data_IF_916165328256
#
_entry.id   IF_916165328256
#
_cell.length_a   1.000
_cell.length_b   1.000
_cell.length_c   1.000
_cell.angle_alpha   90.00
_cell.angle_beta   90.00
_cell.angle_gamma   90.00
#
_symmetry.space_group_name_H-M   'P 1'
#
loop_
_entity.id
_entity.type
_entity.pdbx_description
1 polymer ?
#
# COMPACT_ATOMS: atom_id res chain seq x y z
N UNK A 1 20.73 -21.91 -24.50
CA UNK A 1 21.06 -21.43 -23.06
C UNK A 1 20.92 -19.97 -22.53
N UNK A 2 21.42 -19.41 -23.09
CA UNK A 2 21.80 -17.85 -22.41
C UNK A 2 20.09 -17.42 -22.37
N UNK A 3 19.37 -17.35 -23.77
CA UNK A 3 17.89 -17.06 -23.21
C UNK A 3 17.00 -17.82 -22.19
N UNK A 4 17.35 -18.75 -22.19
CA UNK A 4 16.85 -19.22 -20.93
C UNK A 4 17.23 -19.08 -19.68
N UNK A 5 18.01 -18.60 -19.18
CA UNK A 5 18.65 -17.70 -18.19
C UNK A 5 18.06 -16.45 -18.25
N UNK A 6 18.25 -15.72 -19.17
CA UNK A 6 17.43 -14.25 -19.21
C UNK A 6 15.80 -14.45 -18.80
N UNK A 7 15.23 -15.01 -19.15
CA UNK A 7 14.10 -15.18 -18.83
C UNK A 7 13.43 -15.96 -17.83
N UNK A 8 14.51 -17.08 -17.06
CA UNK A 8 14.30 -17.09 -15.94
C UNK A 8 14.72 -16.32 -14.84
N UNK A 9 15.45 -15.46 -14.75
CA UNK A 9 15.83 -14.01 -14.33
C UNK A 9 14.79 -13.71 -14.26
N UNK A 10 14.37 -12.84 -15.49
CA UNK A 10 13.43 -11.47 -15.55
C UNK A 10 12.40 -12.70 -14.90
N UNK A 11 11.76 -13.58 -14.77
CA UNK A 11 10.52 -14.15 -14.29
C UNK A 11 10.88 -14.20 -12.24
N UNK A 12 11.74 -14.73 -12.16
CA UNK A 12 12.24 -14.65 -10.66
C UNK A 12 12.23 -12.50 -10.47
N UNK A 13 12.67 -12.18 -11.14
CA UNK A 13 12.31 -10.68 -10.71
C UNK A 13 11.50 -10.28 -10.71
N UNK A 14 10.09 -10.29 -11.31
CA UNK A 14 8.94 -9.82 -12.09
C UNK A 14 8.33 -10.74 -10.42
N UNK A 15 8.20 -11.66 -10.46
CA UNK A 15 7.69 -12.98 -9.10
C UNK A 15 8.00 -11.97 -7.42
N UNK A 16 9.83 -11.82 -7.29
CA UNK A 16 9.87 -11.35 -6.32
C UNK A 16 9.11 -9.72 -6.21
N UNK A 17 8.88 -8.84 -6.93
CA UNK A 17 8.57 -7.78 -7.13
C UNK A 17 7.04 -7.68 -6.34
N UNK A 18 6.44 -8.90 -7.53
CA UNK A 18 4.58 -8.72 -7.25
C UNK A 18 4.36 -9.50 -5.52
N UNK A 19 5.26 -10.50 -5.23
CA UNK A 19 5.38 -10.62 -3.55
C UNK A 19 5.60 -10.07 -2.91
N UNK A 20 6.78 -9.36 -3.00
CA UNK A 20 6.82 -8.26 -2.39
C UNK A 20 5.92 -7.16 -1.79
N UNK A 21 4.97 -6.97 -2.65
CA UNK A 21 3.98 -5.96 -2.85
C UNK A 21 2.56 -6.31 -2.24
N UNK A 22 2.26 -7.44 -2.77
CA UNK A 22 1.27 -8.30 -2.86
C UNK A 22 0.94 -9.27 -1.75
N UNK A 23 1.85 -9.82 -1.33
CA UNK A 23 2.53 -11.11 -0.69
C UNK A 23 2.01 -12.30 -1.75
N UNK A 24 2.17 -13.54 -1.10
CA UNK A 24 2.14 -14.97 -1.95
C UNK A 24 0.57 -15.34 -2.09
N UNK A 25 -0.27 -15.08 -1.05
CA UNK A 25 -1.62 -15.27 -1.02
C UNK A 25 -2.40 -13.95 -0.38
N UNK A 26 -3.48 -13.95 -0.99
CA UNK A 26 -4.15 -12.91 -0.22
C UNK A 26 -5.77 -13.75 0.09
N UNK A 27 -6.11 -13.32 1.42
CA UNK A 27 -7.75 -14.34 1.93
C UNK A 27 -8.23 -12.72 1.41
N UNK A 28 -9.46 -12.75 0.84
CA UNK A 28 -10.60 -11.66 0.50
C UNK A 28 -11.69 -12.35 0.63
N UNK A 29 -13.00 -11.42 1.26
CA UNK A 29 -14.37 -11.60 0.80
C UNK A 29 -14.35 -11.70 -0.92
N UNK A 30 -15.35 -12.73 -0.99
CA UNK A 30 -15.96 -12.52 -2.15
C UNK A 30 -16.81 -11.51 -2.76
N UNK A 31 -16.21 -10.63 -3.26
CA UNK A 31 -17.36 -9.52 -3.50
C UNK A 31 -17.24 -9.47 -5.61
N UNK A 32 -18.53 -9.27 -5.55
CA UNK A 32 -18.80 -9.34 -7.48
C UNK A 32 -18.37 -7.79 -7.82
N UNK A 33 -18.13 -6.95 -6.72
CA UNK A 33 -17.70 -5.62 -7.26
C UNK A 33 -16.35 -5.32 -7.73
N UNK A 34 -16.00 -4.87 -8.70
CA UNK A 34 -14.68 -4.72 -8.92
C UNK A 34 -13.68 -3.09 -8.52
N UNK A 35 -14.37 -3.00 -7.70
CA UNK A 35 -14.26 -1.36 -6.61
C UNK A 35 -13.07 -1.70 -5.97
N UNK A 36 -12.05 -1.06 -6.05
CA UNK A 36 -10.56 -1.22 -5.18
C UNK A 36 -10.91 -0.67 -3.98
N UNK A 37 -11.66 -0.29 -3.30
CA UNK A 37 -12.76 -0.10 -2.21
C UNK A 37 -13.58 -1.75 -1.63
N UNK A 38 -12.41 -1.93 -0.38
CA UNK A 38 -12.60 -3.43 -0.04
C UNK A 38 -13.94 -3.72 1.26
N UNK A 39 -14.83 -4.92 0.93
CA UNK A 39 -15.70 -4.97 2.00
C UNK A 39 -14.66 -5.81 2.63
N UNK A 40 -15.01 -5.38 4.46
CA UNK A 40 -14.60 -5.88 5.24
C UNK A 40 -15.03 -7.32 5.90
N UNK A 41 -14.05 -7.99 6.30
CA UNK A 41 -14.54 -9.03 7.20
C UNK A 41 -14.19 -9.44 8.02
N UNK A 42 -13.88 -10.59 8.66
CA UNK A 42 -13.22 -10.22 10.05
C UNK A 42 -12.77 -12.23 10.14
N UNK A 43 -11.49 -11.87 10.46
CA UNK A 43 -11.22 -14.04 11.07
C UNK A 43 -11.53 -13.70 12.26
N UNK A 44 -11.57 -15.48 12.92
CA UNK A 44 -11.66 -15.79 14.10
C UNK A 44 -10.43 -15.93 14.51
N UNK A 45 -10.29 -15.91 15.82
CA UNK A 45 -8.83 -16.13 16.37
C UNK A 45 -8.60 -17.58 16.26
N UNK A 46 -9.32 -18.68 15.97
CA UNK A 46 -9.43 -20.11 15.77
C UNK A 46 -9.00 -20.40 14.29
N UNK A 47 -9.61 -19.87 13.54
CA UNK A 47 -8.81 -19.36 11.69
C UNK A 47 -7.33 -19.02 11.95
N UNK A 48 -7.52 -17.76 12.68
CA UNK A 48 -6.15 -17.35 12.44
C UNK A 48 -4.81 -17.99 13.11
N UNK A 49 -5.17 -18.66 14.19
CA UNK A 49 -4.26 -19.93 14.60
C UNK A 49 -3.66 -20.53 13.94
N UNK A 50 -5.07 -21.27 12.97
CA UNK A 50 -5.16 -22.49 12.09
C UNK A 50 -4.31 -22.14 10.58
N UNK A 51 -4.20 -20.76 10.48
CA UNK A 51 -3.54 -20.62 9.54
C UNK A 51 -2.34 -19.86 9.78
N UNK A 52 -1.93 -19.57 10.72
CA UNK A 52 0.02 -19.14 11.14
C UNK A 52 0.41 -20.63 11.83
N UNK A 53 -0.30 -21.74 12.17
CA UNK A 53 0.43 -22.86 12.40
C UNK A 53 0.99 -24.03 11.40
N UNK A 54 0.32 -23.46 10.04
CA UNK A 54 0.34 -23.92 8.56
C UNK A 54 1.70 -23.90 8.10
N UNK A 55 2.42 -24.89 7.95
CA UNK A 55 4.15 -25.12 7.70
C UNK A 55 3.98 -24.04 6.45
N UNK A 56 5.09 -23.57 6.26
CA UNK A 56 5.07 -22.49 4.81
C UNK A 56 4.59 -21.31 4.76
N UNK A 57 3.97 -20.75 6.22
CA UNK A 57 3.52 -19.30 6.72
C UNK A 57 3.97 -18.60 6.88
N UNK A 58 5.10 -17.74 7.01
CA UNK A 58 5.93 -16.44 7.65
C UNK A 58 5.10 -15.33 8.04
N UNK A 59 4.24 -14.99 7.20
CA UNK A 59 3.56 -13.96 8.12
C UNK A 59 2.36 -13.41 7.38
N UNK A 60 1.50 -12.96 8.22
CA UNK A 60 -0.02 -12.64 8.25
C UNK A 60 -0.07 -11.09 8.48
N UNK A 61 -0.57 -10.55 7.43
CA UNK A 61 -0.39 -8.67 7.50
C UNK A 61 -2.20 -8.71 6.87
N UNK A 62 -2.97 -7.91 7.58
CA UNK A 62 -4.15 -7.41 7.46
C UNK A 62 -3.70 -5.78 6.28
N UNK A 63 -4.57 -5.95 5.45
CA UNK A 63 -4.82 -4.70 4.32
C UNK A 63 -6.07 -3.95 3.69
N UNK A 64 -5.59 -3.29 3.99
CA UNK A 64 -7.03 -2.58 2.89
C UNK A 64 -7.07 -1.68 1.51
N UNK A 65 -7.67 -1.10 0.77
CA UNK A 65 -7.46 -0.47 -0.37
C UNK A 65 -8.44 0.41 0.05
N UNK A 66 -8.13 2.11 -0.67
CA UNK A 66 -9.32 2.90 -0.61
C UNK A 66 -9.12 3.57 -2.17
N UNK A 67 -9.72 4.05 -3.28
CA UNK A 67 -9.61 5.08 -3.95
C UNK A 67 -9.33 6.55 -3.02
N UNK A 68 -8.56 6.97 -3.92
CA UNK A 68 -8.64 8.96 -3.63
C UNK A 68 -7.82 9.18 -4.94
N UNK A 69 -7.84 10.78 -4.74
CA UNK A 69 -7.05 11.85 -5.50
C UNK A 69 -6.63 12.91 -4.87
N UNK A 70 -5.41 12.29 -4.94
CA UNK A 70 -4.15 13.48 -4.76
C UNK A 70 -4.33 15.16 -5.20
N UNK A 71 -3.94 15.90 -4.37
CA UNK A 71 -4.23 17.22 -4.84
C UNK A 71 -2.94 17.89 -4.16
N UNK A 72 -2.09 18.47 -5.43
CA UNK A 72 -0.47 19.09 -5.23
C UNK A 72 -1.02 20.45 -6.04
N UNK A 73 -1.07 21.49 -5.32
CA UNK A 73 -1.39 22.38 -6.06
C UNK A 73 -2.17 22.64 -7.35
N UNK A 74 -1.95 22.73 -8.48
CA UNK A 74 -2.84 22.73 -9.65
C UNK A 74 -2.90 21.57 -10.41
N UNK A 75 -1.82 20.55 -10.25
CA UNK A 75 -2.16 19.08 -10.35
C UNK A 75 -3.07 17.91 -9.75
N UNK A 76 -3.71 17.05 -10.27
CA UNK A 76 -4.42 16.16 -9.21
C UNK A 76 -4.17 14.83 -10.11
N UNK A 77 -3.31 13.94 -9.26
CA UNK A 77 -3.82 12.46 -9.36
C UNK A 77 -4.52 11.31 -8.78
N UNK A 78 -5.16 10.44 -9.94
CA UNK A 78 -5.74 9.17 -8.95
C UNK A 78 -5.03 8.09 -8.78
N UNK A 79 -5.10 7.93 -6.97
CA UNK A 79 -4.38 7.06 -6.27
C UNK A 79 -5.04 5.90 -5.60
N UNK A 80 -4.63 4.60 -5.50
CA UNK A 80 -5.59 3.49 -4.45
C UNK A 80 -4.07 3.67 -3.12
N UNK A 81 -4.88 3.80 -2.43
CA UNK A 81 -4.26 3.75 -0.96
C UNK A 81 -4.15 2.55 -0.03
N UNK A 82 -3.38 1.96 -0.40
CA UNK A 82 -2.66 0.75 0.61
C UNK A 82 -2.96 0.79 2.19
N UNK A 83 -3.84 0.73 2.79
CA UNK A 83 -3.53 0.64 4.47
C UNK A 83 -3.02 -0.41 4.85
N UNK A 84 -1.91 -0.47 5.83
CA UNK A 84 -1.23 -1.38 6.59
C UNK A 84 -1.10 -1.33 7.78
N UNK A 85 -0.42 -1.59 8.98
CA UNK A 85 -0.53 -1.79 9.86
C UNK A 85 0.58 -2.02 10.74
N UNK A 86 1.11 -1.85 11.76
CA UNK A 86 1.82 -1.57 12.59
C UNK A 86 2.84 -3.17 12.43
N UNK A 87 2.27 -4.00 11.90
CA UNK A 87 3.04 -5.59 12.13
C UNK A 87 3.62 -5.84 10.52
N UNK A 88 3.03 -4.72 10.04
CA UNK A 88 3.63 -4.67 8.54
C UNK A 88 5.19 -5.16 8.29
N UNK A 89 5.46 -5.99 7.53
CA UNK A 89 6.75 -6.32 7.51
C UNK A 89 7.60 -5.39 6.10
N UNK A 90 8.17 -4.55 6.57
CA UNK A 90 8.84 -3.24 5.78
C UNK A 90 10.17 -3.63 5.34
N UNK A 91 10.53 -5.01 5.35
CA UNK A 91 11.83 -5.26 4.79
C UNK A 91 11.74 -5.43 3.22
N UNK A 92 10.73 -5.46 3.00
CA UNK A 92 10.84 -5.50 0.94
C UNK A 92 10.56 -3.99 0.81
N UNK A 93 9.71 -3.28 1.01
CA UNK A 93 9.70 -1.58 1.26
C UNK A 93 11.31 -1.13 1.46
N UNK A 94 11.96 -1.66 2.53
CA UNK A 94 13.29 -0.78 2.85
C UNK A 94 14.12 -0.50 1.22
N UNK A 95 14.02 -1.82 1.16
CA UNK A 95 14.83 -2.24 0.05
C UNK A 95 14.81 -1.69 -1.60
N UNK A 96 13.54 -0.82 -1.49
CA UNK A 96 12.65 -0.57 -2.97
C UNK A 96 12.44 1.19 -2.37
N UNK A 97 13.08 1.73 -1.26
CA UNK A 97 13.03 3.35 -0.67
C UNK A 97 14.04 4.10 -1.98
N UNK A 98 13.39 4.74 -2.13
CA UNK A 98 14.67 6.10 -3.22
C UNK A 98 14.74 7.20 -2.37
N UNK A 99 13.98 7.50 -1.57
CA UNK A 99 14.05 8.78 -0.08
C UNK A 99 13.23 8.83 0.88
N UNK A 100 13.13 9.10 2.21
CA UNK A 100 13.08 8.87 3.24
C UNK A 100 12.97 7.62 4.26
N UNK A 101 11.85 7.48 4.91
CA UNK A 101 11.77 6.32 5.70
C UNK A 101 10.25 5.86 5.61
N UNK A 102 9.93 4.42 5.95
CA UNK A 102 8.75 3.89 6.23
C UNK A 102 7.67 4.40 7.12
N UNK A 103 6.94 4.63 7.22
CA UNK A 103 5.42 4.90 8.25
C UNK A 103 6.05 4.64 9.47
N UNK A 104 5.96 5.35 10.41
CA UNK A 104 6.41 5.28 11.61
C UNK A 104 5.15 4.98 12.47
N UNK A 105 4.88 3.59 13.24
CA UNK A 105 3.30 3.82 14.21
C UNK A 105 3.56 3.61 15.60
N UNK A 106 4.79 4.18 15.91
CA UNK A 106 5.31 4.69 17.36
C UNK A 106 4.09 5.26 17.69
N UNK A 107 3.33 6.48 17.12
CA UNK A 107 2.71 7.50 17.47
C UNK A 107 1.23 7.19 16.47
N UNK A 108 -0.03 6.77 16.92
CA UNK A 108 -0.68 6.09 16.28
C UNK A 108 -1.83 7.56 15.39
N UNK A 109 -1.88 8.74 16.00
CA UNK A 109 -2.39 9.72 15.66
C UNK A 109 -1.33 10.10 14.89
N UNK A 110 0.27 10.47 14.42
CA UNK A 110 0.71 10.54 13.44
C UNK A 110 0.90 9.95 12.52
N UNK A 111 1.07 8.60 12.38
CA UNK A 111 1.05 7.22 11.83
C UNK A 111 -0.04 7.57 10.50
N UNK A 112 -1.75 7.91 10.63
CA UNK A 112 -2.60 8.19 10.21
C UNK A 112 -2.45 9.44 8.88
N UNK A 113 -1.36 10.39 9.02
CA UNK A 113 -1.02 11.23 8.08
C UNK A 113 0.10 11.35 7.63
N UNK A 114 0.69 10.14 7.75
CA UNK A 114 2.19 9.55 6.99
C UNK A 114 1.89 9.01 6.13
N UNK A 115 2.31 9.18 4.80
CA UNK A 115 2.58 8.40 3.42
C UNK A 115 3.73 8.15 2.95
N UNK A 116 3.82 6.63 2.13
CA UNK A 116 4.63 6.71 1.11
C UNK A 116 3.56 7.39 -0.22
N UNK A 117 4.66 7.40 -0.99
CA UNK A 117 4.18 7.22 -2.42
C UNK A 117 5.26 6.76 -3.40
N UNK A 118 4.83 6.81 -4.25
CA UNK A 118 6.11 5.97 -5.23
C UNK A 118 6.94 7.32 -5.93
N UNK A 119 8.06 7.02 -6.52
CA UNK A 119 8.75 7.41 -7.58
C UNK A 119 7.94 8.07 -8.91
N UNK A 120 7.03 7.62 -9.20
CA UNK A 120 6.32 8.03 -10.27
C UNK A 120 5.27 9.45 -9.93
N UNK A 121 4.39 9.02 -9.09
CA UNK A 121 3.65 9.99 -8.20
C UNK A 121 4.43 11.03 -7.88
N UNK A 122 5.65 11.07 -7.18
CA UNK A 122 6.56 11.86 -6.65
C UNK A 122 6.91 12.98 -7.75
N UNK A 123 7.45 12.39 -8.77
CA UNK A 123 8.01 13.19 -10.19
C UNK A 123 6.60 13.49 -11.15
N UNK A 124 5.76 13.44 -10.97
CA UNK A 124 4.36 13.75 -11.48
C UNK A 124 4.00 14.67 -11.17
N UNK A 125 3.93 14.98 -9.50
CA UNK A 125 3.35 16.02 -8.91
C UNK A 125 4.07 16.92 -8.62
N UNK A 126 5.48 16.86 -8.78
CA UNK A 126 6.50 17.63 -8.18
C UNK A 126 6.82 17.58 -6.54
N UNK A 127 6.66 16.59 -6.06
CA UNK A 127 6.70 16.79 -4.67
C UNK A 127 7.65 15.82 -4.20
N UNK A 128 8.07 16.20 -2.63
CA UNK A 128 9.31 15.89 -2.30
C UNK A 128 8.78 15.08 -1.21
N UNK A 129 10.00 14.16 0.14
CA UNK A 129 10.15 13.95 1.13
C UNK A 129 10.07 14.89 2.02
N UNK A 130 8.78 15.03 2.73
CA UNK A 130 8.76 15.80 3.71
C UNK A 130 7.41 16.97 3.55
N UNK A 131 7.34 17.12 2.16
CA UNK A 131 5.94 17.66 1.70
C UNK A 131 4.89 16.72 2.33
N UNK A 132 3.73 18.24 2.07
CA UNK A 132 2.31 17.88 3.13
C UNK A 132 1.58 18.15 1.35
N UNK A 133 0.48 17.46 1.21
CA UNK A 133 -0.64 17.18 -0.12
C UNK A 133 -2.01 17.10 1.02
N UNK A 134 -3.01 17.56 0.12
CA UNK A 134 -4.56 17.06 0.45
C UNK A 134 -4.44 15.46 -0.55
N UNK A 135 -5.47 14.74 0.07
CA UNK A 135 -5.96 13.34 -0.52
C UNK A 135 -7.21 13.80 -0.25
N UNK A 136 -8.00 13.51 -1.35
CA UNK A 136 -10.06 13.91 -1.41
C UNK A 136 -10.35 11.66 -1.47
N UNK A 137 -10.94 11.17 -0.33
CA UNK A 137 -11.75 10.28 -0.66
C UNK A 137 -12.79 10.29 -1.25
N UNK A 138 -13.65 9.61 -1.69
CA UNK A 138 -14.75 9.41 -2.67
C UNK A 138 -15.82 8.53 -1.69
N UNK A 139 -16.82 8.66 -1.18
CA UNK A 139 -17.78 7.76 -0.91
C UNK A 139 -19.02 8.40 -0.41
N UNK A 140 -19.85 7.86 0.38
CA UNK A 140 -21.40 8.75 0.86
C UNK A 140 -20.79 10.02 1.15
N UNK A 141 -19.86 10.70 1.35
CA UNK A 141 -19.52 11.90 1.47
C UNK A 141 -17.90 12.18 0.75
N UNK A 142 -17.64 13.24 0.01
CA UNK A 142 -16.39 13.98 0.02
C UNK A 142 -15.56 14.13 1.19
N UNK A 143 -14.53 13.29 1.78
CA UNK A 143 -13.62 13.34 2.76
C UNK A 143 -12.28 13.98 2.39
N UNK A 144 -11.39 14.89 2.91
CA UNK A 144 -9.98 15.10 2.50
C UNK A 144 -8.82 14.99 3.85
N UNK A 145 -8.25 14.77 3.64
CA UNK A 145 -7.30 14.57 5.02
C UNK A 145 -6.04 14.89 4.14
N UNK A 146 -4.94 15.63 5.21
CA UNK A 146 -3.75 15.77 5.07
C UNK A 146 -2.67 14.71 5.53
N UNK A 147 -1.80 14.71 4.19
CA UNK A 147 -0.88 13.64 4.48
C UNK A 147 0.45 14.48 4.10
N UNK A 148 1.43 14.25 5.28
CA UNK A 148 3.03 14.35 5.17
C UNK A 148 3.95 13.14 4.39
N UNK A 149 4.73 13.48 3.35
CA UNK A 149 5.58 12.42 2.49
C UNK A 149 6.51 11.94 3.57
N UNK A 150 6.64 10.56 4.17
CA UNK A 150 7.69 9.85 4.99
C UNK A 150 8.59 9.57 3.74
N UNK A 151 8.34 9.00 3.12
CA UNK A 151 8.90 8.35 1.70
C UNK A 151 8.49 8.01 0.61
N UNK A 152 9.57 7.63 -0.22
CA UNK A 152 9.15 7.55 -1.55
C UNK A 152 9.81 6.41 -1.76
N UNK A 153 8.92 5.96 -2.50
CA UNK A 153 9.64 4.14 -3.22
C UNK A 153 10.00 4.29 -4.96
N UNK A 154 9.89 3.15 -5.32
CA UNK A 154 10.21 2.54 -6.39
C UNK A 154 10.13 1.24 -6.94
N UNK A 155 8.95 0.65 -6.83
CA UNK A 155 8.76 -0.63 -6.93
C UNK A 155 9.26 -1.66 -8.65
N UNK A 156 9.54 -0.60 -9.90
CA UNK A 156 9.98 -0.59 -11.03
C UNK A 156 8.70 -1.34 -11.61
N UNK A 157 7.65 -1.88 -10.87
CA UNK A 157 6.45 -1.99 -11.77
C UNK A 157 5.62 -0.67 -11.82
N UNK A 158 5.19 -0.77 -13.10
CA UNK A 158 4.94 0.40 -14.05
C UNK A 158 3.34 0.96 -13.58
N UNK A 159 2.33 -0.09 -13.34
CA UNK A 159 0.90 -0.23 -13.00
C UNK A 159 0.69 0.10 -11.90
N UNK A 160 1.55 -0.52 -10.86
CA UNK A 160 1.56 -0.36 -9.67
C UNK A 160 2.10 1.24 -8.67
N UNK A 161 3.15 1.09 -9.63
CA UNK A 161 4.10 2.69 -8.91
C UNK A 161 3.33 4.09 -9.92
N UNK A 162 2.49 3.82 -10.38
CA UNK A 162 1.21 4.61 -11.16
C UNK A 162 0.15 5.12 -10.03
N UNK A 163 -0.63 3.99 -9.47
CA UNK A 163 -1.42 4.23 -8.81
C UNK A 163 -1.67 3.65 -7.40
N UNK A 164 -0.56 3.17 -6.84
CA UNK A 164 -0.47 3.14 -5.84
C UNK A 164 0.40 3.91 -4.43
N UNK A 165 -0.62 4.04 -3.25
CA UNK A 165 0.45 4.59 -2.03
C UNK A 165 0.01 3.78 -1.25
N UNK A 166 1.07 4.36 -0.29
CA UNK A 166 0.76 3.46 1.24
C UNK A 166 0.84 4.45 2.82
N UNK A 167 -0.28 4.18 3.17
CA UNK A 167 -0.91 4.57 4.76
C UNK A 167 -0.91 3.71 5.25
N UNK A 168 -1.43 4.46 6.36
CA UNK A 168 -2.07 3.58 7.76
C UNK A 168 -3.89 3.24 7.82
N UNK A 169 -3.60 1.89 7.95
CA UNK A 169 -4.93 0.92 7.74
C UNK A 169 -6.31 1.34 8.46
N UNK A 170 -5.72 2.36 10.19
CA UNK A 170 -7.05 2.70 10.86
C UNK A 170 -7.41 4.24 10.41
N UNK A 171 -6.91 4.51 9.43
CA UNK A 171 -7.04 6.05 8.51
C UNK A 171 -7.94 5.27 7.71
N UNK A 172 -8.17 4.07 7.23
CA UNK A 172 -9.15 3.84 5.80
C UNK A 172 -10.21 3.05 6.88
N UNK A 173 -9.81 1.94 8.30
CA UNK A 173 -10.92 2.13 9.59
C UNK A 173 -11.97 3.02 9.66
N UNK A 174 -11.16 4.35 9.87
CA UNK A 174 -11.75 5.57 10.19
C UNK A 174 -12.76 5.98 9.06
N UNK A 175 -12.54 6.23 7.91
CA UNK A 175 -13.25 6.55 6.63
C UNK A 175 -14.38 5.89 6.33
N UNK A 176 -14.00 4.40 6.92
CA UNK A 176 -15.27 3.30 6.32
C UNK A 176 -15.87 3.48 7.51
N UNK A 177 -15.86 3.70 8.89
CA UNK A 177 -16.38 3.51 9.98
C UNK A 177 -16.79 1.60 10.03
N UNK A 178 -15.38 0.88 9.97
CA UNK A 178 -15.29 0.02 10.19
C UNK A 178 -15.10 -0.44 11.83
#
# INVERSE_FOLDING_TARGET
ILSVAIVKGFKSEIREKVRGFSGDIQIAKLDLNTSYDNTPFSISDAELKKITSTSGISFIQPFATKPGIINAGNEAEGVVLKGVDQSYNWEYYKKILVAGHVIDFSDSVKSKSQILISKYTADRLNLKVGDDFLMYFIGNSLRKRKFKITGIYNLGVEEVDKIVVIGDLELIRSLNKW
#
